data_IF_085745622536
#
_entry.id   IF_085745622536
#
_cell.length_a   1.000
_cell.length_b   1.000
_cell.length_c   1.000
_cell.angle_alpha   90.00
_cell.angle_beta   90.00
_cell.angle_gamma   90.00
#
_symmetry.space_group_name_H-M   'P 1'
#
loop_
_entity.id
_entity.type
_entity.pdbx_description
1 polymer ?
#
# COMPACT_ATOMS: atom_id res chain seq x y z
N UNK A 1 -7.63 23.84 -3.00
CA UNK A 1 -6.80 22.53 -2.50
C UNK A 1 -7.52 23.07 -0.52
N UNK A 2 -7.22 21.90 0.23
CA UNK A 2 -8.19 22.12 1.54
C UNK A 2 -6.72 22.79 2.21
N UNK A 3 -6.71 23.61 3.31
CA UNK A 3 -5.52 23.84 4.04
C UNK A 3 -4.67 22.77 4.92
N UNK A 4 -3.59 22.85 5.15
CA UNK A 4 -3.15 21.81 6.27
C UNK A 4 -3.34 21.61 7.35
N UNK A 5 -3.96 22.34 7.92
CA UNK A 5 -4.71 23.30 9.55
C UNK A 5 -5.98 22.16 9.57
N UNK A 6 -6.47 21.50 8.41
CA UNK A 6 -7.79 20.67 8.36
C UNK A 6 -7.14 19.49 8.08
N UNK A 7 -6.87 18.72 9.50
CA UNK A 7 -6.42 17.40 8.93
C UNK A 7 -7.13 16.46 9.37
N UNK A 8 -8.20 16.67 9.52
CA UNK A 8 -9.61 15.21 9.41
C UNK A 8 -9.42 14.50 8.02
N UNK A 9 -9.85 15.18 6.97
CA UNK A 9 -9.30 14.42 6.12
C UNK A 9 -8.19 13.93 5.45
N UNK A 10 -6.63 14.42 6.00
CA UNK A 10 -5.30 13.98 6.11
C UNK A 10 -5.36 12.97 7.07
N UNK A 11 -6.11 12.81 8.26
CA UNK A 11 -5.84 11.91 8.81
C UNK A 11 -6.11 10.59 8.76
N UNK A 12 -7.28 10.29 7.78
CA UNK A 12 -7.55 8.94 7.21
C UNK A 12 -6.77 8.64 6.10
N UNK A 13 -5.88 9.73 5.71
CA UNK A 13 -4.88 9.53 5.00
C UNK A 13 -3.98 8.58 5.10
N UNK A 14 -3.43 9.54 6.42
CA UNK A 14 -2.15 9.35 7.20
C UNK A 14 -2.12 8.09 7.85
N UNK A 15 -3.41 7.53 8.32
CA UNK A 15 -3.92 5.95 8.80
C UNK A 15 -3.62 5.04 7.48
N UNK A 16 -4.20 5.04 6.77
CA UNK A 16 -3.88 4.25 5.38
C UNK A 16 -2.60 4.01 5.09
N UNK A 17 -1.78 5.28 5.29
CA UNK A 17 -0.62 5.40 4.54
C UNK A 17 -0.06 4.58 5.57
N UNK A 18 0.07 4.55 6.85
CA UNK A 18 1.40 4.09 8.36
C UNK A 18 0.93 2.60 8.25
N UNK A 19 0.24 1.85 7.46
CA UNK A 19 0.75 0.91 6.81
C UNK A 19 1.32 0.52 5.60
N UNK A 20 2.66 -0.05 5.47
CA UNK A 20 3.29 0.03 4.28
C UNK A 20 3.40 -0.88 3.42
N UNK A 21 2.41 -1.32 3.82
CA UNK A 21 1.71 -2.60 2.38
C UNK A 21 0.74 -2.23 1.80
N UNK A 22 0.16 -1.14 2.42
CA UNK A 22 -1.69 -0.76 1.63
C UNK A 22 -1.31 0.04 0.42
N UNK A 23 -0.02 0.50 0.04
CA UNK A 23 -0.12 0.53 -1.78
C UNK A 23 0.52 0.03 -2.23
N UNK A 24 1.22 -1.15 -2.10
CA UNK A 24 1.42 -2.31 -2.48
C UNK A 24 0.53 -3.23 -2.95
N UNK A 25 -0.54 -3.79 -1.72
CA UNK A 25 -1.90 -4.40 -1.90
C UNK A 25 -2.64 -3.85 -2.70
N UNK A 26 -3.22 -2.48 -2.84
CA UNK A 26 -4.23 -1.63 -3.30
C UNK A 26 -3.47 -1.59 -4.81
N UNK A 27 -2.15 -1.25 -5.04
CA UNK A 27 -1.53 -1.67 -6.16
C UNK A 27 -1.52 -3.20 -7.27
N UNK A 28 -1.84 -4.34 -6.29
CA UNK A 28 -1.89 -5.68 -7.11
C UNK A 28 -3.06 -6.06 -7.56
N UNK A 29 -4.15 -5.69 -6.05
CA UNK A 29 -5.40 -5.77 -6.21
C UNK A 29 -5.70 -4.98 -8.14
N UNK A 30 -5.46 -3.65 -8.05
CA UNK A 30 -5.98 -2.92 -8.99
C UNK A 30 -5.28 -3.24 -10.75
N UNK A 31 -4.10 -4.11 -10.38
CA UNK A 31 -3.50 -4.23 -11.51
C UNK A 31 -4.00 -5.72 -12.04
N UNK A 32 -4.56 -6.46 -11.54
CA UNK A 32 -5.42 -7.69 -11.14
C UNK A 32 -6.72 -7.77 -11.85
N UNK A 33 -7.29 -6.33 -12.35
CA UNK A 33 -8.87 -6.46 -12.47
C UNK A 33 -9.76 -6.18 -11.63
N UNK A 34 -9.11 -5.87 -10.08
CA UNK A 34 -10.20 -4.71 -9.13
C UNK A 34 -10.34 -6.27 -8.14
N UNK A 35 -9.72 -7.58 -8.51
CA UNK A 35 -10.03 -9.27 -7.60
C UNK A 35 -8.66 -9.60 -7.54
N UNK A 36 -8.83 -10.39 -6.48
CA UNK A 36 -7.80 -11.47 -6.31
C UNK A 36 -8.14 -12.31 -5.50
N UNK A 37 -7.57 -13.57 -5.42
CA UNK A 37 -7.37 -14.35 -4.26
C UNK A 37 -6.41 -14.38 -3.16
N UNK A 38 -6.63 -14.40 -2.02
CA UNK A 38 -5.45 -14.23 -1.12
C UNK A 38 -4.40 -14.74 -1.07
N UNK A 39 -4.62 -15.96 -1.57
CA UNK A 39 -3.32 -16.54 -2.48
C UNK A 39 -2.25 -16.17 -3.61
N UNK A 40 -2.94 -15.54 -4.06
CA UNK A 40 -2.22 -14.76 -4.97
C UNK A 40 -1.76 -13.42 -4.43
N UNK A 41 -2.32 -12.96 -4.13
CA UNK A 41 -1.36 -11.71 -3.09
C UNK A 41 -0.76 -11.68 -2.63
N UNK A 42 -0.25 -12.71 -1.84
CA UNK A 42 0.94 -13.67 -1.60
C UNK A 42 1.74 -13.91 -2.51
N UNK A 43 1.72 -14.66 -3.26
CA UNK A 43 2.80 -14.82 -4.49
C UNK A 43 3.26 -13.48 -5.09
N UNK A 44 2.27 -12.78 -5.29
CA UNK A 44 2.61 -11.35 -6.03
C UNK A 44 3.68 -10.56 -5.16
N UNK A 45 3.28 -10.62 -3.93
CA UNK A 45 3.61 -9.59 -2.66
C UNK A 45 4.69 -10.73 -1.75
N UNK A 46 5.76 -11.41 -2.20
CA UNK A 46 6.24 -12.38 -1.94
C UNK A 46 7.29 -12.09 -0.80
N UNK A 47 7.08 -11.00 0.12
CA UNK A 47 7.77 -10.10 1.19
C UNK A 47 7.07 -10.34 2.59
N UNK A 48 5.75 -10.13 1.59
CA UNK A 48 4.29 -9.86 3.02
C UNK A 48 3.99 -10.98 3.70
N UNK A 49 4.59 -11.04 5.11
CA UNK A 49 3.64 -12.19 5.94
C UNK A 49 2.36 -12.33 5.91
N UNK A 50 1.85 -13.66 6.10
CA UNK A 50 0.39 -14.09 6.02
C UNK A 50 -0.31 -12.94 7.12
N UNK A 51 0.50 -12.55 7.94
CA UNK A 51 -0.74 -12.00 9.22
C UNK A 51 -0.23 -10.92 8.89
N UNK A 52 0.41 -10.15 8.39
CA UNK A 52 1.02 -8.65 7.75
C UNK A 52 -0.08 -8.35 6.72
N UNK A 53 -0.34 -9.19 5.82
CA UNK A 53 -1.35 -9.29 4.99
C UNK A 53 -2.91 -9.52 4.97
N UNK A 54 -3.12 -10.22 5.81
CA UNK A 54 -4.21 -9.83 6.65
C UNK A 54 -4.70 -9.13 7.24
N UNK A 55 -4.11 -8.31 8.37
CA UNK A 55 -4.50 -6.67 8.91
C UNK A 55 -4.34 -6.06 7.87
N UNK A 56 -3.48 -5.91 6.81
CA UNK A 56 -3.58 -4.51 5.63
C UNK A 56 -4.99 -4.85 5.30
N UNK A 57 -5.70 -5.74 4.75
CA UNK A 57 -6.78 -6.31 4.27
C UNK A 57 -8.15 -5.94 4.55
N UNK A 58 -7.93 -6.55 6.00
CA UNK A 58 -8.74 -6.15 7.27
C UNK A 58 -9.01 -4.44 7.37
N UNK A 59 -7.77 -3.79 7.20
CA UNK A 59 -7.92 -2.30 7.67
C UNK A 59 -8.19 -2.04 6.28
N UNK A 60 -8.45 -2.24 5.02
CA UNK A 60 -8.99 -1.58 4.21
C UNK A 60 -10.35 -2.26 3.77
N UNK A 61 -11.00 -2.99 4.50
CA UNK A 61 -12.19 -3.66 4.26
C UNK A 61 -12.40 -2.55 5.40
N UNK A 62 -11.91 -2.46 6.87
CA UNK A 62 -12.87 -1.80 7.57
C UNK A 62 -13.04 -0.20 6.79
N UNK A 63 -12.17 0.38 6.12
CA UNK A 63 -12.10 1.54 5.74
C UNK A 63 -12.72 1.45 4.27
N UNK A 64 -13.47 0.34 4.09
CA UNK A 64 -14.71 0.32 3.01
C UNK A 64 -13.63 0.79 1.47
N UNK A 65 -12.37 -0.06 1.41
CA UNK A 65 -11.97 0.45 0.03
C UNK A 65 -11.67 -1.29 -1.06
N UNK A 66 -12.13 -2.37 0.36
CA UNK A 66 -12.21 -3.47 -0.41
C UNK A 66 -13.60 -4.75 0.12
N UNK A 67 -13.94 -5.15 -0.22
CA UNK A 67 -14.57 -6.65 0.09
C UNK A 67 -14.35 -7.57 -0.03
N UNK A 68 -14.31 -8.51 1.16
CA UNK A 68 -14.08 -10.01 1.27
C UNK A 68 -15.25 -10.83 0.57
N UNK A 69 -15.01 -11.36 0.05
CA UNK A 69 -15.95 -12.83 -0.69
C UNK A 69 -15.55 -14.13 -0.70
N UNK A 70 -15.92 -14.95 -0.21
CA UNK A 70 -16.02 -16.15 0.10
C UNK A 70 -16.48 -17.14 -1.31
N UNK A 71 -15.52 -17.83 -2.18
CA UNK A 71 -15.16 -17.59 -3.38
C UNK A 71 -15.66 -19.37 -3.57
N UNK A 72 -15.30 -19.76 -2.55
CA UNK A 72 -15.93 -21.38 -2.37
C UNK A 72 -16.07 -21.71 -1.45
N UNK A 73 -16.49 -23.05 -0.54
CA UNK A 73 -16.63 -23.33 0.75
C UNK A 73 -15.84 -24.74 1.05
N UNK A 74 -15.27 -25.64 -0.04
CA UNK A 74 -14.87 -26.31 0.03
C UNK A 74 -13.92 -26.50 -1.39
N UNK A 75 -12.64 -26.64 -1.23
CA UNK A 75 -11.77 -25.69 -0.20
C UNK A 75 -12.32 -24.50 -0.06
N UNK A 76 -12.05 -23.49 1.42
CA UNK A 76 -12.37 -22.09 1.61
C UNK A 76 -11.48 -21.52 0.52
N UNK A 77 -12.14 -20.62 -0.16
CA UNK A 77 -11.02 -19.88 -1.21
C UNK A 77 -12.31 -18.35 -0.72
N UNK A 78 -11.61 -17.78 -0.61
CA UNK A 78 -11.50 -16.17 -0.06
C UNK A 78 -10.92 -14.94 -1.28
N UNK A 79 -11.77 -14.22 -1.72
CA UNK A 79 -11.18 -13.15 -3.03
C UNK A 79 -11.46 -11.99 -2.27
N UNK A 80 -10.88 -11.50 -2.64
CA UNK A 80 -10.65 -9.80 -2.38
C UNK A 80 -11.00 -8.82 -2.98
N UNK A 81 -12.20 -8.30 -3.10
CA UNK A 81 -12.37 -7.19 -4.49
C UNK A 81 -12.33 -5.49 -4.03
N UNK A 82 -11.83 -4.79 -4.78
CA UNK A 82 -11.86 -2.91 -4.75
C UNK A 82 -12.88 -2.97 -4.90
N UNK A 83 -13.42 -1.79 -3.96
CA UNK A 83 -15.10 -1.39 -4.01
C UNK A 83 -15.15 -0.10 -5.20
N UNK A 84 -16.00 0.48 -5.71
CA UNK A 84 -16.11 1.41 -5.96
C UNK A 84 -15.62 2.82 -5.20
N UNK A 85 -15.54 2.66 -3.76
CA UNK A 85 -14.43 3.82 -3.09
C UNK A 85 -13.00 3.60 -3.71
N UNK A 86 -12.63 2.14 -3.21
CA UNK A 86 -11.57 1.87 -3.60
C UNK A 86 -10.67 2.18 -4.46
N UNK A 87 -11.77 1.86 -5.78
CA UNK A 87 -11.01 2.21 -7.66
C UNK A 87 -10.92 4.16 -7.37
N UNK A 88 -11.99 4.52 -6.68
CA UNK A 88 -10.96 6.12 -6.48
C UNK A 88 -9.72 6.48 -6.44
N UNK A 89 -9.11 5.36 -5.56
CA UNK A 89 -7.67 5.32 -5.53
C UNK A 89 -6.61 5.48 -6.47
N UNK A 90 -7.09 4.58 -7.01
CA UNK A 90 -6.75 3.62 -8.50
C UNK A 90 -5.56 4.68 -9.24
N UNK A 91 -6.17 5.75 -9.74
CA UNK A 91 -4.96 6.79 -10.42
C UNK A 91 -3.74 7.50 -8.95
N UNK A 92 -3.94 8.14 -8.31
CA UNK A 92 -3.17 8.14 -6.63
C UNK A 92 -2.63 7.00 -6.68
N UNK A 93 -2.63 5.90 -6.29
CA UNK A 93 -2.17 4.72 -5.83
C UNK A 93 -1.48 4.24 -6.94
N UNK A 94 -1.37 4.57 -8.56
CA UNK A 94 -0.69 3.98 -9.67
C UNK A 94 0.75 4.95 -9.72
N UNK A 95 0.11 6.56 -9.51
CA UNK A 95 0.95 7.42 -9.44
C UNK A 95 2.06 7.80 -8.72
N UNK A 96 1.90 6.82 -6.99
CA UNK A 96 2.80 6.76 -6.38
C UNK A 96 3.98 5.58 -6.65
N UNK A 97 2.95 4.24 -6.84
CA UNK A 97 4.02 3.59 -7.49
C UNK A 97 4.86 4.11 -8.62
N UNK A 98 4.65 4.53 -9.88
CA UNK A 98 5.18 4.89 -10.68
C UNK A 98 6.25 5.86 -10.27
N UNK A 99 5.97 6.82 -9.18
CA UNK A 99 6.48 7.70 -8.58
C UNK A 99 8.01 7.41 -7.87
N UNK A 100 7.40 5.97 -7.18
CA UNK A 100 8.77 4.94 -6.74
C UNK A 100 9.59 4.57 -7.76
N UNK A 101 8.89 3.86 -8.78
CA UNK A 101 9.92 3.29 -9.59
C UNK A 101 10.91 4.65 -10.69
N UNK A 102 10.38 5.45 -10.40
CA UNK A 102 11.69 6.73 -11.56
C UNK A 102 12.39 7.14 -10.37
N UNK A 103 12.08 7.35 -8.99
CA UNK A 103 13.37 8.27 -8.19
C UNK A 103 13.12 7.49 -6.91
N UNK A 104 13.26 6.17 -6.82
CA UNK A 104 13.54 4.97 -5.26
C UNK A 104 15.43 5.27 -5.56
N UNK A 105 15.85 5.04 -6.83
CA UNK A 105 17.28 5.31 -6.87
C UNK A 105 17.61 6.71 -6.54
N UNK A 106 17.22 8.14 -6.55
CA UNK A 106 17.69 9.01 -6.09
C UNK A 106 17.45 9.28 -4.76
N UNK A 107 16.44 8.74 -4.36
CA UNK A 107 16.54 8.87 -2.91
C UNK A 107 17.46 7.79 -1.99
N UNK A 108 17.82 6.57 -2.51
CA UNK A 108 18.73 5.76 -2.12
C UNK A 108 20.10 6.57 -1.81
N UNK A 109 20.05 7.60 -3.53
CA UNK A 109 21.33 8.18 -3.07
C UNK A 109 21.52 9.08 -2.14
N UNK A 110 20.16 10.27 -2.31
CA UNK A 110 20.37 11.10 -1.09
C UNK A 110 20.62 10.97 0.31
N UNK A 111 19.87 9.59 0.74
CA UNK A 111 19.86 8.80 1.76
C UNK A 111 21.87 8.66 2.21
N UNK A 112 21.98 7.48 1.35
CA UNK A 112 23.89 7.60 0.66
C UNK A 112 24.77 8.68 1.56
N UNK A 113 24.41 9.81 0.86
CA UNK A 113 24.87 11.22 0.95
C UNK A 113 25.09 11.76 2.08
N UNK A 114 23.77 11.48 2.33
CA UNK A 114 23.48 12.46 4.23
C UNK A 114 24.62 11.54 5.21
N UNK A 115 24.31 10.44 5.03
CA UNK A 115 24.96 9.50 6.31
C UNK A 115 26.79 9.32 6.14
N UNK A 116 26.85 9.98 4.48
CA UNK A 116 28.37 9.90 4.55
C UNK A 116 28.83 11.42 5.05
N UNK A 117 28.02 12.42 4.94
CA UNK A 117 28.15 13.95 5.51
C UNK A 117 28.26 14.15 7.29
N UNK A 118 26.86 12.66 7.56
CA UNK A 118 26.70 12.80 8.97
C UNK A 118 28.29 12.11 9.73
N UNK A 119 28.68 11.06 8.70
CA UNK A 119 29.86 10.40 9.27
C UNK A 119 31.26 11.16 9.56
N UNK A 120 31.17 12.19 8.40
CA UNK A 120 32.38 12.92 8.24
C UNK A 120 32.41 14.35 9.17
N UNK A 121 31.33 14.39 9.67
CA UNK A 121 31.06 15.10 10.77
C UNK A 121 31.44 14.74 12.02
N UNK A 122 31.11 13.14 12.26
CA UNK A 122 31.72 12.51 13.44
C UNK A 122 32.99 12.64 13.62
N UNK A 123 33.53 12.73 12.35
CA UNK A 123 35.22 12.51 12.73
C UNK A 123 36.22 13.68 12.69
N UNK A 124 35.47 14.96 12.33
CA UNK A 124 35.83 16.40 11.59
C UNK A 124 35.26 16.72 12.79
#
# INVERSE_FOLDING_TARGET
MKSIDDLDGVRVLIELLADKWTVPVLGALCAGGGRKRFNAIRRELAEISPKSLTMCLQRLEFNGLVERHVATFRPLAVEYRVTPLGHTLELPVGALLAWSDDHSGAVRSARSAFLERERAGEVG
#
